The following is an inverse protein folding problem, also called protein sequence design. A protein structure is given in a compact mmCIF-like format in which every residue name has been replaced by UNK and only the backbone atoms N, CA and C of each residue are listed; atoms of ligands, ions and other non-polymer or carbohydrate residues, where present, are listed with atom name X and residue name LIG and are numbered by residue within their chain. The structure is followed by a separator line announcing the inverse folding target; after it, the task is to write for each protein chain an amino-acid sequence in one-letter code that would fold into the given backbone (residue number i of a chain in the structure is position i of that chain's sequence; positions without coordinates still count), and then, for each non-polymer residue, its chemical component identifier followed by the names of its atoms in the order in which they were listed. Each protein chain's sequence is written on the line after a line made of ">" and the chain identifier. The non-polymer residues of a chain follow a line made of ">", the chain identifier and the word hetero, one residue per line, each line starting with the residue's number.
data_IF_641594729612
#
_entry.id   IF_641594729612
#
_cell.length_a   1.000
_cell.length_b   1.000
_cell.length_c   1.000
_cell.angle_alpha   90.00
_cell.angle_beta   90.00
_cell.angle_gamma   90.00
#
_symmetry.space_group_name_H-M   'P 1'
#
loop_
_entity.id
_entity.type
_entity.pdbx_description
1 polymer ?
#
# COMPACT_ATOMS: atom_id res chain seq x y z
N UNK A 1 7.98 50.32 -31.60
CA UNK A 1 6.93 49.98 -30.50
C UNK A 1 7.10 48.90 -29.62
N UNK A 2 7.71 49.40 -28.69
CA UNK A 2 8.08 47.95 -28.06
C UNK A 2 6.93 47.48 -26.99
N UNK A 3 6.31 46.23 -26.59
CA UNK A 3 5.46 46.10 -25.74
C UNK A 3 6.21 45.12 -24.94
N UNK A 4 7.04 45.32 -23.94
CA UNK A 4 7.55 44.80 -22.35
C UNK A 4 6.23 43.88 -21.62
N UNK A 5 5.82 42.52 -21.81
CA UNK A 5 5.34 41.97 -21.05
C UNK A 5 6.75 41.23 -20.41
N UNK A 6 6.42 40.64 -18.98
CA UNK A 6 7.11 40.83 -18.22
C UNK A 6 8.31 39.71 -18.59
N UNK A 7 9.66 39.63 -18.34
CA UNK A 7 10.98 38.92 -18.17
C UNK A 7 11.09 37.80 -18.63
N UNK A 8 11.48 38.84 -20.22
CA UNK A 8 11.83 37.23 -21.22
C UNK A 8 12.90 38.66 -22.08
N UNK A 9 13.90 38.35 -22.41
CA UNK A 9 14.89 38.54 -23.80
C UNK A 9 14.95 37.85 -24.88
N UNK A 10 13.88 38.00 -25.97
CA UNK A 10 14.23 37.45 -27.40
C UNK A 10 14.78 38.32 -27.84
N UNK A 11 16.17 37.69 -28.91
CA UNK A 11 16.49 38.55 -30.10
C UNK A 11 16.08 37.74 -31.10
N UNK A 12 15.95 38.79 -32.81
CA UNK A 12 15.81 38.15 -34.02
C UNK A 12 16.89 38.14 -34.69
N UNK A 13 17.56 37.00 -34.96
CA UNK A 13 18.58 36.58 -36.38
C UNK A 13 18.14 35.91 -37.25
N UNK A 14 18.01 36.10 -38.53
CA UNK A 14 17.62 35.50 -40.07
C UNK A 14 16.32 34.68 -39.83
N UNK A 15 15.64 35.17 -39.46
CA UNK A 15 14.42 34.75 -39.27
C UNK A 15 13.48 33.70 -38.52
N UNK A 16 14.43 33.38 -37.49
CA UNK A 16 14.09 32.92 -36.22
C UNK A 16 14.16 33.98 -34.86
N UNK A 17 13.40 33.61 -34.28
CA UNK A 17 13.23 34.31 -32.44
C UNK A 17 13.64 33.27 -31.94
N UNK A 18 14.68 34.02 -31.02
CA UNK A 18 14.97 33.15 -29.99
C UNK A 18 15.02 33.75 -28.54
N UNK A 19 14.73 33.55 -27.42
CA UNK A 19 14.17 33.77 -26.33
C UNK A 19 15.12 33.16 -25.21
N UNK A 20 15.24 33.66 -24.40
CA UNK A 20 16.53 33.13 -23.28
C UNK A 20 15.78 33.58 -21.77
N UNK A 21 15.39 32.85 -21.58
CA UNK A 21 14.94 32.66 -20.21
C UNK A 21 15.69 32.41 -18.52
N UNK A 22 15.63 33.14 -18.05
CA UNK A 22 16.94 33.45 -16.84
C UNK A 22 16.42 32.61 -15.63
N UNK A 23 16.91 31.85 -15.25
CA UNK A 23 16.60 30.49 -14.49
C UNK A 23 17.28 31.03 -13.04
N UNK A 24 16.34 31.55 -11.62
CA UNK A 24 16.19 31.78 -10.79
C UNK A 24 17.05 30.71 -9.99
N UNK A 25 18.13 30.80 -9.87
CA UNK A 25 19.11 30.14 -8.74
C UNK A 25 18.20 29.72 -7.29
N UNK A 26 18.14 28.73 -7.04
CA UNK A 26 18.21 27.86 -5.65
C UNK A 26 18.77 26.55 -5.79
N UNK A 27 19.78 26.35 -4.97
CA UNK A 27 20.51 24.80 -4.80
C UNK A 27 19.70 23.59 -4.31
N UNK A 28 19.95 22.34 -3.98
CA UNK A 28 19.37 21.59 -4.79
C UNK A 28 19.14 20.19 -4.14
N UNK A 29 17.69 19.48 -4.93
CA UNK A 29 17.24 18.19 -4.40
C UNK A 29 17.14 17.41 -5.41
N UNK A 30 18.42 16.72 -5.29
CA UNK A 30 18.86 15.22 -6.15
C UNK A 30 17.73 14.33 -6.55
N UNK A 31 17.41 15.10 -8.03
CA UNK A 31 16.50 14.02 -8.92
C UNK A 31 16.47 12.94 -9.52
N UNK A 32 16.21 12.19 -8.95
CA UNK A 32 16.05 10.66 -9.61
C UNK A 32 15.26 10.51 -10.90
N UNK A 33 16.21 10.64 -11.74
CA UNK A 33 15.21 10.36 -13.21
C UNK A 33 14.93 8.84 -13.07
N UNK A 34 14.00 8.41 -13.37
CA UNK A 34 13.68 7.17 -13.39
C UNK A 34 12.93 6.84 -14.85
N UNK A 35 13.84 6.68 -15.70
CA UNK A 35 13.41 6.45 -17.31
C UNK A 35 13.02 5.14 -17.75
N UNK A 36 12.32 4.69 -17.69
CA UNK A 36 10.99 3.80 -18.23
C UNK A 36 11.46 3.15 -19.52
N UNK A 37 11.99 2.17 -19.73
CA UNK A 37 12.22 1.39 -21.36
C UNK A 37 10.75 0.65 -21.27
N UNK A 38 9.95 0.54 -22.21
CA UNK A 38 9.25 -0.57 -22.03
C UNK A 38 8.80 -1.49 -23.90
N UNK A 39 9.62 -2.60 -23.69
CA UNK A 39 9.06 -3.50 -24.50
C UNK A 39 8.37 -4.53 -24.86
N UNK A 40 7.86 -4.42 -25.92
CA UNK A 40 6.28 -5.78 -26.03
C UNK A 40 7.20 -6.72 -27.00
N UNK A 41 6.04 -7.68 -26.02
CA UNK A 41 5.69 -8.86 -27.36
C UNK A 41 4.84 -9.60 -26.75
N UNK A 42 4.03 -10.05 -28.33
CA UNK A 42 2.63 -10.18 -27.96
C UNK A 42 1.97 -11.72 -28.95
N UNK A 43 1.48 -12.25 -27.90
CA UNK A 43 0.42 -13.57 -28.52
C UNK A 43 1.30 -15.58 -28.55
N UNK A 44 0.12 -16.30 -27.86
CA UNK A 44 -0.57 -16.62 -28.13
C UNK A 44 -1.49 -17.90 -27.92
N UNK A 45 -2.72 -18.09 -27.46
CA UNK A 45 -3.84 -19.30 -27.65
C UNK A 45 -3.77 -20.24 -26.84
N UNK A 46 -4.78 -20.43 -26.46
CA UNK A 46 -5.37 -22.06 -26.36
C UNK A 46 -6.98 -21.99 -25.86
N UNK A 47 -7.20 -22.61 -26.67
CA UNK A 47 -8.74 -22.84 -27.14
C UNK A 47 -9.07 -24.58 -27.36
N UNK A 48 -10.30 -25.16 -26.54
CA UNK A 48 -11.33 -26.43 -26.70
C UNK A 48 -11.15 -27.09 -25.34
N UNK A 49 -12.66 -27.86 -25.08
CA UNK A 49 -13.64 -28.11 -25.93
C UNK A 49 -14.68 -28.66 -24.41
N UNK A 50 -16.20 -28.73 -24.80
CA UNK A 50 -17.22 -28.83 -24.06
C UNK A 50 -16.84 -30.52 -23.87
N UNK A 51 -18.00 -31.09 -23.16
CA UNK A 51 -19.74 -31.63 -22.70
C UNK A 51 -19.30 -33.22 -22.29
N UNK A 52 -20.48 -33.65 -21.62
CA UNK A 52 -21.39 -33.19 -20.88
C UNK A 52 -21.75 -34.05 -19.78
N UNK A 53 -22.75 -33.60 -18.54
CA UNK A 53 -24.10 -34.31 -17.89
C UNK A 53 -23.69 -35.44 -16.79
N UNK A 54 -24.23 -35.00 -15.99
CA UNK A 54 -25.35 -36.79 -15.03
C UNK A 54 -25.92 -35.32 -14.34
N UNK A 55 -27.36 -35.87 -14.14
CA UNK A 55 -28.43 -34.74 -13.54
C UNK A 55 -28.71 -35.86 -11.98
N UNK A 56 -29.27 -35.60 -11.17
CA UNK A 56 -29.81 -36.17 -9.89
C UNK A 56 -30.44 -35.69 -9.50
N UNK A 57 -31.90 -35.84 -9.86
CA UNK A 57 -33.28 -35.08 -8.79
C UNK A 57 -33.46 -35.62 -7.14
N UNK A 58 -33.44 -34.92 -6.47
CA UNK A 58 -33.85 -34.84 -4.83
C UNK A 58 -34.54 -33.91 -4.38
N UNK A 59 -35.91 -34.30 -4.96
CA UNK A 59 -36.97 -33.41 -4.41
C UNK A 59 -36.74 -33.24 -2.76
N UNK A 60 -37.54 -32.26 -2.38
CA UNK A 60 -37.57 -32.24 -1.05
C UNK A 60 -36.25 -31.72 -0.08
N UNK A 61 -35.93 -30.25 0.83
CA UNK A 61 -37.18 -30.26 1.68
C UNK A 61 -36.60 -28.26 1.55
N UNK A 62 -37.85 -27.48 1.89
CA UNK A 62 -37.73 -26.06 2.23
C UNK A 62 -37.29 -25.97 3.81
N UNK A 63 -35.63 -26.05 3.76
CA UNK A 63 -35.01 -25.47 4.76
C UNK A 63 -35.26 -23.88 4.88
N UNK A 64 -35.18 -23.10 5.51
CA UNK A 64 -34.59 -21.70 5.70
C UNK A 64 -33.36 -21.86 5.96
N UNK A 65 -32.85 -21.69 5.03
CA UNK A 65 -30.90 -22.08 5.20
C UNK A 65 -30.24 -20.43 5.12
N UNK A 66 -31.55 -19.15 4.56
CA UNK A 66 -30.43 -17.60 4.55
C UNK A 66 -30.08 -17.52 5.53
N UNK A 67 -30.34 -17.87 7.00
CA UNK A 67 -30.47 -17.01 7.94
C UNK A 67 -29.13 -17.40 8.86
N UNK A 68 -28.54 -18.97 8.68
CA UNK A 68 -27.08 -19.40 9.48
C UNK A 68 -25.93 -19.39 8.70
N UNK A 69 -26.17 -19.17 7.11
CA UNK A 69 -25.23 -18.68 6.21
C UNK A 69 -24.73 -17.74 6.54
N UNK A 70 -25.67 -16.30 6.57
CA UNK A 70 -24.92 -15.04 7.02
C UNK A 70 -24.60 -14.93 8.42
N UNK A 71 -24.76 -15.43 9.20
CA UNK A 71 -24.65 -15.71 10.85
C UNK A 71 -23.14 -16.17 10.62
N UNK A 72 -22.95 -17.33 10.21
CA UNK A 72 -21.77 -18.01 9.84
C UNK A 72 -20.61 -17.17 9.07
N UNK A 73 -21.27 -16.62 7.65
CA UNK A 73 -20.06 -15.46 6.97
C UNK A 73 -19.45 -14.50 8.13
N UNK A 74 -20.50 -13.72 8.79
CA UNK A 74 -20.48 -12.46 9.90
C UNK A 74 -19.67 -13.13 11.01
N UNK A 75 -19.64 -14.09 11.84
CA UNK A 75 -18.68 -14.54 12.35
C UNK A 75 -17.10 -14.77 11.85
N UNK A 76 -16.73 -15.28 10.91
CA UNK A 76 -15.98 -16.02 10.20
C UNK A 76 -14.85 -14.11 10.11
N UNK A 77 -15.79 -13.40 9.66
CA UNK A 77 -15.36 -11.79 8.79
C UNK A 77 -15.02 -11.23 10.18
N UNK A 78 -15.61 -11.46 11.44
CA UNK A 78 -15.45 -10.81 12.72
C UNK A 78 -13.77 -11.12 13.36
N UNK A 79 -13.91 -12.44 13.09
CA UNK A 79 -12.47 -12.92 13.66
C UNK A 79 -11.32 -12.89 12.73
N UNK A 80 -11.47 -12.47 11.58
CA UNK A 80 -10.65 -12.25 10.36
C UNK A 80 -10.13 -10.59 10.85
N UNK A 81 -11.15 -9.73 11.06
CA UNK A 81 -10.90 -8.26 11.51
C UNK A 81 -10.02 -8.20 12.62
N UNK A 82 -10.33 -9.31 13.54
CA UNK A 82 -10.23 -9.17 14.95
C UNK A 82 -8.37 -9.51 14.43
N UNK A 83 -8.02 -10.97 14.02
CA UNK A 83 -6.62 -11.15 13.60
C UNK A 83 -5.73 -10.08 12.91
N UNK A 84 -6.09 -9.56 11.50
CA UNK A 84 -5.51 -8.34 11.15
C UNK A 84 -5.45 -7.05 11.85
N UNK A 85 -6.02 -7.23 12.78
CA UNK A 85 -5.86 -6.02 13.48
C UNK A 85 -4.45 -6.12 14.26
N UNK A 86 -4.00 -7.65 15.12
CA UNK A 86 -3.34 -8.28 15.69
C UNK A 86 -2.37 -8.27 14.65
N UNK A 87 -2.38 -8.56 13.74
CA UNK A 87 -1.39 -8.31 12.85
C UNK A 87 -0.73 -7.00 12.32
N UNK A 88 -1.81 -6.05 12.06
CA UNK A 88 -1.69 -4.51 11.96
C UNK A 88 -0.74 -3.85 13.20
N UNK A 89 -1.12 -4.25 14.56
CA UNK A 89 0.02 -3.94 15.62
C UNK A 89 0.98 -4.04 15.47
N UNK A 90 1.59 -5.68 15.63
CA UNK A 90 2.85 -6.83 15.48
C UNK A 90 3.52 -5.69 14.31
N UNK A 91 3.19 -5.48 13.41
CA UNK A 91 3.56 -5.05 12.07
C UNK A 91 3.98 -3.77 12.28
N UNK A 92 3.52 -2.97 12.60
CA UNK A 92 3.62 -1.33 13.08
C UNK A 92 4.86 -1.69 14.42
N UNK A 93 4.48 -2.19 15.07
CA UNK A 93 5.43 -2.30 16.56
C UNK A 93 6.84 -2.89 16.06
N UNK A 94 7.08 -3.62 15.09
CA UNK A 94 8.55 -4.04 14.61
C UNK A 94 8.82 -3.39 13.52
N UNK A 95 8.24 -2.30 12.85
CA UNK A 95 8.60 -1.58 11.73
C UNK A 95 9.08 -0.29 13.02
N UNK A 96 8.43 -0.03 13.55
CA UNK A 96 8.96 1.15 14.98
C UNK A 96 10.54 0.56 15.54
N UNK A 97 10.29 -0.39 16.00
CA UNK A 97 11.18 -0.97 16.84
C UNK A 97 12.97 -1.47 16.14
N UNK A 98 12.41 -1.69 14.94
CA UNK A 98 13.38 -2.42 13.72
C UNK A 98 14.22 -0.73 13.48
N UNK A 99 13.42 0.11 13.14
CA UNK A 99 13.68 1.51 12.29
C UNK A 99 14.79 1.74 13.69
N UNK A 100 14.52 1.91 14.98
CA UNK A 100 15.51 2.38 16.25
C UNK A 100 15.99 1.68 16.49
N UNK A 101 16.35 0.29 16.11
CA UNK A 101 17.35 -0.68 16.07
C UNK A 101 18.94 -0.17 15.08
N UNK A 102 18.30 0.32 14.33
CA UNK A 102 19.48 0.86 12.82
C UNK A 102 19.44 1.61 12.82
N UNK A 103 18.64 3.03 13.31
CA UNK A 103 18.81 4.27 12.71
C UNK A 103 18.97 5.09 14.20
N UNK A 104 19.17 4.62 15.09
CA UNK A 104 19.24 5.22 16.55
C UNK A 104 17.87 5.63 16.94
N UNK A 105 18.40 6.94 17.95
CA UNK A 105 17.65 7.23 18.54
C UNK A 105 16.17 8.52 17.54
N UNK A 106 16.75 8.50 16.61
CA UNK A 106 15.64 8.99 15.58
C UNK A 106 14.16 8.84 15.50
N UNK A 107 12.88 9.45 16.18
CA UNK A 107 12.16 8.75 15.85
C UNK A 107 11.51 8.48 14.75
N UNK A 108 10.53 7.26 14.32
CA UNK A 108 10.39 6.43 13.63
C UNK A 108 9.28 7.40 13.25
N UNK A 109 8.76 7.67 11.78
CA UNK A 109 7.78 7.73 11.26
C UNK A 109 6.53 6.57 11.06
N UNK A 110 5.43 6.92 11.22
CA UNK A 110 4.33 5.85 11.40
C UNK A 110 4.41 5.04 9.69
N UNK A 111 4.51 3.96 9.35
CA UNK A 111 4.25 3.25 7.91
C UNK A 111 3.37 3.91 7.46
N UNK A 112 3.08 4.02 5.91
CA UNK A 112 1.49 4.34 5.73
C UNK A 112 0.47 3.66 6.05
N UNK A 113 0.81 2.09 5.67
CA UNK A 113 0.48 0.78 5.86
C UNK A 113 -0.91 0.72 6.77
N UNK A 114 0.36 1.51 8.19
CA UNK A 114 -0.66 1.84 9.45
C UNK A 114 -1.77 2.75 9.43
N UNK A 115 -2.47 3.57 8.78
CA UNK A 115 -2.89 4.43 8.31
C UNK A 115 -4.26 3.54 7.64
N UNK A 116 -3.70 2.88 6.30
CA UNK A 116 -4.51 2.96 5.46
C UNK A 116 -5.02 1.21 5.60
N UNK A 117 -4.29 0.65 6.40
CA UNK A 117 -4.62 -0.46 6.84
C UNK A 117 -6.14 -0.57 8.12
N UNK A 118 -6.08 0.51 8.95
CA UNK A 118 -6.75 0.84 9.95
C UNK A 118 -8.07 0.74 9.11
N UNK A 119 -8.28 2.42 8.85
CA UNK A 119 -9.19 2.61 7.82
C UNK A 119 -9.91 1.53 7.32
N UNK A 120 -9.23 0.53 6.34
CA UNK A 120 -9.69 -0.54 6.23
C UNK A 120 -10.67 -1.64 6.73
N UNK A 121 -9.82 -2.16 7.67
CA UNK A 121 -10.31 -2.85 8.78
C UNK A 121 -11.68 -1.99 9.59
N UNK A 122 -11.58 -0.54 9.79
CA UNK A 122 -13.21 -0.03 9.99
C UNK A 122 -13.87 0.10 8.93
N UNK A 123 -14.05 0.02 7.91
CA UNK A 123 -15.08 0.19 6.98
C UNK A 123 -15.45 -1.14 6.90
N UNK A 124 -14.51 -2.44 7.08
CA UNK A 124 -15.07 -3.82 6.95
C UNK A 124 -15.49 -4.01 8.07
N UNK A 125 -15.24 -3.47 9.58
CA UNK A 125 -16.15 -3.84 10.57
C UNK A 125 -17.50 -3.24 10.50
N UNK A 126 -17.35 -2.22 9.77
CA UNK A 126 -18.49 -0.97 9.87
C UNK A 126 -19.93 -2.14 8.59
N UNK A 127 -19.31 -2.58 7.58
CA UNK A 127 -19.87 -3.15 6.58
C UNK A 127 -20.98 -4.11 7.07
N UNK A 128 -20.32 -5.01 8.25
CA UNK A 128 -20.97 -6.21 9.21
C UNK A 128 -21.81 -5.73 10.71
N UNK A 129 -21.84 -4.43 10.81
CA UNK A 129 -22.14 -3.85 12.33
C UNK A 129 -21.43 -4.44 13.39
N UNK A 130 -20.01 -4.36 12.84
CA UNK A 130 -19.36 -5.15 13.85
C UNK A 130 -18.53 -4.10 14.83
N UNK A 131 -18.03 -3.81 16.31
CA UNK A 131 -17.46 -3.46 16.92
C UNK A 131 -16.13 -4.08 17.77
N UNK A 132 -15.24 -4.01 16.92
CA UNK A 132 -13.84 -4.70 17.57
C UNK A 132 -13.39 -3.73 18.59
N UNK A 133 -13.48 -3.97 19.84
CA UNK A 133 -12.51 -3.25 20.86
C UNK A 133 -10.81 -3.02 20.50
N UNK A 134 -10.79 -4.30 20.36
CA UNK A 134 -8.78 -4.12 20.25
C UNK A 134 -8.43 -3.29 18.95
N UNK A 135 -9.14 -3.10 17.84
CA UNK A 135 -9.22 -2.42 16.72
C UNK A 135 -9.23 -1.33 17.27
N UNK A 136 -10.30 -0.86 18.17
CA UNK A 136 -10.53 0.67 18.32
C UNK A 136 -9.81 0.92 19.24
N UNK A 137 -8.71 0.73 20.30
CA UNK A 137 -7.59 0.38 20.88
C UNK A 137 -6.34 0.79 20.38
N UNK A 138 -6.00 0.15 18.97
CA UNK A 138 -4.63 -0.28 18.44
C UNK A 138 -4.26 1.42 17.86
N UNK A 139 -4.85 2.41 17.76
CA UNK A 139 -3.98 3.79 17.55
C UNK A 139 -3.22 4.66 18.58
N UNK A 140 -3.88 3.70 19.83
CA UNK A 140 -3.41 4.46 21.53
C UNK A 140 -2.23 4.02 21.76
N UNK A 141 -2.36 2.21 21.35
CA UNK A 141 -1.19 1.48 21.92
C UNK A 141 0.03 1.59 20.69
N UNK A 142 -0.08 2.28 20.04
CA UNK A 142 1.16 2.55 18.93
C UNK A 142 1.52 4.00 19.53
N UNK A 143 0.91 4.79 19.49
CA UNK A 143 0.78 6.09 19.97
C UNK A 143 1.60 6.23 21.36
N UNK A 144 1.24 5.15 22.35
CA UNK A 144 1.62 4.89 23.20
C UNK A 144 3.43 4.71 23.37
N UNK A 145 3.63 3.57 22.42
CA UNK A 145 5.18 3.16 21.89
C UNK A 145 5.97 4.08 21.72
N UNK A 146 5.01 5.09 20.88
CA UNK A 146 6.14 6.43 20.66
C UNK A 146 6.64 6.78 21.51
N UNK A 147 5.48 7.73 22.35
CA UNK A 147 5.78 8.41 23.63
C UNK A 147 6.62 8.41 24.54
N UNK A 148 6.41 6.81 24.56
CA UNK A 148 7.17 6.49 26.03
C UNK A 148 8.82 6.98 25.75
N UNK A 149 9.04 6.65 24.19
CA UNK A 149 10.69 6.60 23.88
C UNK A 149 10.95 7.65 23.50
N UNK A 150 10.12 8.59 22.61
CA UNK A 150 10.38 9.93 21.40
C UNK A 150 9.47 10.94 21.99
N UNK A 151 8.72 10.97 23.00
CA UNK A 151 8.01 12.06 23.83
C UNK A 151 6.76 12.38 22.56
N UNK A 152 5.79 13.40 22.88
CA UNK A 152 4.94 13.91 22.10
C UNK A 152 5.16 14.45 20.87
N UNK A 153 4.31 14.11 19.63
CA UNK A 153 4.01 14.22 18.44
C UNK A 153 2.96 14.62 17.97
N UNK A 154 2.77 16.18 17.07
CA UNK A 154 1.86 16.62 16.62
C UNK A 154 1.75 16.28 15.34
N UNK A 155 2.22 14.94 15.28
CA UNK A 155 2.35 14.61 13.64
C UNK A 155 1.82 13.37 13.73
N UNK A 156 1.17 12.48 14.88
CA UNK A 156 0.36 11.05 15.01
C UNK A 156 -1.08 11.51 14.31
N UNK A 157 -1.45 10.47 13.43
CA UNK A 157 -3.05 10.50 13.03
C UNK A 157 -4.27 10.63 14.03
N UNK A 158 -5.14 11.76 14.25
CA UNK A 158 -5.88 12.25 14.84
C UNK A 158 -7.35 11.25 14.80
N UNK A 159 -7.75 11.02 15.57
CA UNK A 159 -9.43 10.32 14.90
C UNK A 159 -10.45 11.47 14.45
N UNK A 160 -10.62 11.43 13.56
CA UNK A 160 -12.34 12.18 12.64
C UNK A 160 -13.42 11.03 13.47
N UNK A 161 -14.82 12.08 13.36
CA UNK A 161 -15.78 12.55 14.14
C UNK A 161 -16.63 10.35 13.77
N UNK A 162 -16.14 9.73 12.76
CA UNK A 162 -16.68 8.30 12.45
C UNK A 162 -15.98 7.49 13.18
N UNK A 163 -14.41 7.23 13.84
CA UNK A 163 -13.58 6.69 14.53
C UNK A 163 -12.75 6.24 13.72
N UNK A 164 -12.29 7.05 12.45
CA UNK A 164 -11.39 6.58 11.50
C UNK A 164 -10.27 7.57 11.87
N UNK A 165 -9.12 6.85 10.89
CA UNK A 165 -7.89 7.98 11.04
C UNK A 165 -7.88 8.34 10.33
N UNK A 166 -7.24 10.02 10.45
CA UNK A 166 -7.14 11.24 9.61
C UNK A 166 -5.90 10.68 8.87
N UNK A 167 -6.59 10.79 7.43
CA UNK A 167 -6.00 9.85 6.29
C UNK A 167 -5.65 11.36 5.03
N UNK A 168 -3.93 11.92 5.44
CA UNK A 168 -3.65 12.84 4.75
C UNK A 168 -4.02 12.85 3.36
N UNK A 169 -4.82 13.60 2.57
CA UNK A 169 -5.19 13.85 1.26
C UNK A 169 -3.75 13.91 0.48
N UNK A 170 -3.56 13.01 -0.41
CA UNK A 170 -2.51 12.56 -1.28
C UNK A 170 -3.07 11.93 -2.45
N UNK A 171 -2.39 12.46 -3.81
CA UNK A 171 -2.55 11.71 -4.99
C UNK A 171 -2.50 10.03 -4.91
N UNK A 172 -2.52 9.15 -5.36
CA UNK A 172 -2.45 7.98 -5.40
C UNK A 172 -1.00 7.77 -5.83
N UNK A 173 -0.46 8.51 -6.86
CA UNK A 173 0.95 8.23 -6.93
C UNK A 173 1.85 8.10 -6.06
N UNK A 174 1.32 9.48 -5.14
CA UNK A 174 2.02 9.96 -3.56
C UNK A 174 2.14 9.08 -2.43
N UNK A 175 0.91 8.15 -2.32
CA UNK A 175 0.40 7.37 -1.30
C UNK A 175 1.18 6.10 -1.91
N UNK A 176 1.52 5.39 -3.20
CA UNK A 176 2.53 4.56 -3.81
C UNK A 176 3.59 4.56 -3.62
N UNK A 177 4.14 5.92 -3.53
CA UNK A 177 5.66 6.10 -3.49
C UNK A 177 6.28 5.63 -2.06
N UNK A 178 5.42 6.37 -1.15
CA UNK A 178 5.69 6.29 0.29
C UNK A 178 5.48 5.04 0.86
N UNK A 179 4.06 4.39 0.10
CA UNK A 179 4.29 2.78 0.45
C UNK A 179 5.13 1.70 0.12
N UNK A 180 5.90 2.10 -1.32
CA UNK A 180 7.01 1.60 -1.58
C UNK A 180 8.06 1.83 -0.67
N UNK A 181 8.51 2.95 0.04
CA UNK A 181 9.65 3.45 0.61
C UNK A 181 9.37 3.05 1.96
N UNK A 182 7.93 2.18 2.40
CA UNK A 182 7.95 1.78 3.66
C UNK A 182 8.29 0.24 4.05
N UNK A 183 7.37 -0.25 2.44
CA UNK A 183 7.61 -1.93 2.54
C UNK A 183 9.25 -2.25 2.24
N UNK A 184 10.17 -1.63 1.59
CA UNK A 184 11.35 -1.30 1.34
C UNK A 184 12.12 -1.03 2.68
N UNK A 185 11.86 -0.22 3.24
CA UNK A 185 12.10 0.36 4.86
C UNK A 185 11.99 -0.96 5.66
N UNK A 186 10.71 -1.52 5.84
CA UNK A 186 10.55 -2.21 6.71
C UNK A 186 11.11 -3.70 6.80
N UNK A 187 11.66 -4.37 5.13
CA UNK A 187 12.19 -5.46 4.87
C UNK A 187 13.89 -5.24 4.96
N UNK A 188 14.70 -4.09 4.50
CA UNK A 188 15.92 -3.96 5.24
C UNK A 188 16.03 -3.57 6.37
N UNK A 189 15.44 -3.16 7.64
CA UNK A 189 15.81 -3.02 8.70
C UNK A 189 15.39 -4.29 9.42
N UNK A 190 14.66 -4.93 8.86
CA UNK A 190 14.38 -5.97 10.03
C UNK A 190 15.21 -7.12 8.99
N UNK A 191 15.96 -7.17 8.14
CA UNK A 191 16.59 -8.12 8.07
C UNK A 191 18.42 -7.55 8.76
N UNK A 192 18.03 -6.26 8.59
CA UNK A 192 19.47 -5.92 9.28
C UNK A 192 19.21 -6.29 11.12
N UNK A 193 18.61 -6.63 11.53
CA UNK A 193 18.09 -6.96 13.21
C UNK A 193 17.87 -8.18 13.28
N UNK A 194 17.22 -8.93 12.43
CA UNK A 194 17.16 -10.24 12.36
C UNK A 194 18.25 -10.98 11.71
N UNK A 195 18.96 -10.39 10.61
CA UNK A 195 19.79 -11.38 9.59
C UNK A 195 18.81 -12.37 8.79
N UNK A 196 17.58 -12.01 8.65
CA UNK A 196 16.65 -12.86 8.23
C UNK A 196 15.25 -12.15 7.72
N UNK A 197 15.29 -13.07 5.97
CA UNK A 197 14.42 -12.09 5.34
C UNK A 197 13.00 -12.47 5.78
N UNK A 198 12.49 -11.21 6.38
CA UNK A 198 10.90 -11.18 5.91
C UNK A 198 9.62 -11.43 5.25
N UNK A 199 8.72 -12.28 5.81
CA UNK A 199 7.79 -12.22 4.84
C UNK A 199 7.16 -11.11 4.93
N UNK A 200 6.60 -10.56 3.60
CA UNK A 200 5.74 -9.72 3.92
C UNK A 200 4.76 -9.22 4.84
N UNK A 201 4.51 -7.83 5.46
CA UNK A 201 3.27 -8.04 6.66
C UNK A 201 1.85 -8.25 6.17
N UNK A 202 1.13 -8.76 6.42
CA UNK A 202 -0.31 -8.89 6.50
C UNK A 202 -0.66 -7.28 5.95
N UNK A 203 -0.47 -6.19 6.60
CA UNK A 203 -0.75 -5.27 6.18
C UNK A 203 -0.45 -4.37 4.72
N UNK A 204 0.53 -5.51 4.09
CA UNK A 204 0.48 -4.53 2.68
C UNK A 204 -0.37 -5.27 1.54
N UNK A 205 -0.84 -6.70 1.79
CA UNK A 205 -2.18 -7.10 1.18
C UNK A 205 -3.36 -6.01 1.67
N UNK A 206 -3.42 -5.73 2.35
CA UNK A 206 -4.70 -4.39 2.90
C UNK A 206 -4.69 -3.28 2.11
N UNK A 207 -3.14 -2.81 1.96
CA UNK A 207 -2.90 -1.66 1.72
C UNK A 207 -2.94 -1.60 0.06
N UNK A 208 -2.84 -2.47 -0.65
CA UNK A 208 -2.85 -2.76 -2.44
C UNK A 208 -4.63 -2.83 -2.05
N UNK A 209 -5.05 -3.63 -1.27
CA UNK A 209 -6.72 -3.48 -1.52
C UNK A 209 -7.42 -2.17 -1.42
N UNK A 210 -6.68 -1.26 -0.45
CA UNK A 210 -7.35 -0.22 -0.58
C UNK A 210 -6.63 0.53 -2.01
N UNK A 211 -5.98 0.36 -2.36
CA UNK A 211 -5.57 1.28 -3.26
C UNK A 211 -6.51 1.11 -4.76
N UNK A 212 -6.58 -0.12 -4.82
CA UNK A 212 -7.37 -1.25 -5.85
C UNK A 212 -8.88 -0.24 -5.53
N UNK A 213 -9.15 -0.41 -4.33
CA UNK A 213 -11.15 0.14 -4.17
C UNK A 213 -10.80 1.74 -4.35
N UNK A 214 -9.75 2.40 -4.12
CA UNK A 214 -9.78 4.09 -4.46
C UNK A 214 -9.33 4.43 -6.32
N UNK A 215 -9.04 3.69 -7.20
CA UNK A 215 -9.52 3.68 -8.42
C UNK A 215 -10.75 3.79 -8.93
N UNK A 216 -11.16 5.05 -9.60
CA UNK A 216 -12.43 5.04 -10.30
C UNK A 216 -12.08 3.94 -11.47
N UNK A 217 -13.61 3.77 -11.80
CA UNK A 217 -13.51 2.84 -13.19
C UNK A 217 -12.59 3.79 -14.42
N UNK A 218 -12.72 4.83 -14.50
CA UNK A 218 -11.89 5.18 -15.60
C UNK A 218 -10.37 6.01 -15.64
N UNK A 219 -10.08 5.54 -14.37
CA UNK A 219 -8.56 5.88 -14.26
C UNK A 219 -7.36 4.41 -14.42
N UNK A 220 -7.42 4.45 -16.19
CA UNK A 220 -6.32 3.57 -16.94
C UNK A 220 -4.47 3.80 -16.09
N UNK A 221 -4.14 4.98 -15.65
CA UNK A 221 -2.79 5.39 -15.72
C UNK A 221 -2.82 4.85 -14.25
N UNK A 222 -3.65 5.25 -13.11
CA UNK A 222 -4.09 4.84 -11.52
C UNK A 222 -4.27 3.23 -11.30
N UNK A 223 -4.83 2.99 -12.37
CA UNK A 223 -4.91 1.23 -12.50
C UNK A 223 -3.38 0.49 -12.67
N UNK A 224 -2.80 0.84 -13.90
CA UNK A 224 -1.53 0.52 -14.12
C UNK A 224 -0.47 0.99 -13.03
N UNK A 225 -0.37 1.90 -12.73
CA UNK A 225 0.27 2.08 -11.27
C UNK A 225 0.24 0.98 -10.46
N UNK A 226 -0.96 0.69 -9.57
CA UNK A 226 -1.09 -0.34 -8.74
C UNK A 226 -0.86 -1.63 -9.17
N UNK A 227 -0.96 -1.75 -10.21
CA UNK A 227 -0.77 -2.86 -10.72
C UNK A 227 0.63 -3.42 -10.84
N UNK A 228 1.03 -2.60 -11.09
CA UNK A 228 3.16 -2.48 -11.32
C UNK A 228 3.24 -2.59 -9.99
N UNK A 229 2.38 -2.35 -8.92
CA UNK A 229 3.52 -1.92 -7.10
C UNK A 229 4.42 -3.48 -6.97
N UNK A 230 4.06 -4.53 -7.27
CA UNK A 230 4.90 -5.80 -6.64
C UNK A 230 5.78 -5.65 -7.84
N UNK A 231 5.96 -5.88 -9.11
CA UNK A 231 7.27 -5.48 -9.53
C UNK A 231 8.52 -4.41 -9.23
N UNK A 232 7.71 -3.40 -8.49
CA UNK A 232 8.35 -2.02 -8.80
C UNK A 232 9.30 -2.33 -6.61
N UNK A 233 8.39 -3.32 -6.25
CA UNK A 233 8.65 -3.67 -4.82
C UNK A 233 10.02 -4.36 -4.61
N UNK A 234 10.14 -5.33 -5.42
CA UNK A 234 11.23 -6.64 -6.30
C UNK A 234 12.13 -5.84 -6.89
N UNK A 235 11.93 -4.94 -7.74
CA UNK A 235 12.73 -3.91 -8.37
C UNK A 235 13.91 -3.37 -7.29
N UNK A 236 13.01 -2.56 -6.23
CA UNK A 236 13.41 -1.92 -5.25
C UNK A 236 14.24 -2.75 -4.51
N UNK A 237 13.83 -3.96 -3.77
CA UNK A 237 14.26 -4.70 -2.59
C UNK A 237 15.78 -5.09 -3.57
N UNK A 238 15.73 -5.34 -4.40
CA UNK A 238 17.09 -6.13 -5.47
C UNK A 238 17.98 -5.23 -5.48
N UNK A 239 17.98 -3.59 -5.61
CA UNK A 239 18.57 -2.52 -5.77
C UNK A 239 19.10 -2.10 -4.41
N UNK A 240 17.99 -2.28 -3.26
CA UNK A 240 18.91 -2.14 -1.89
C UNK A 240 19.47 -3.39 -1.58
N UNK A 241 19.01 -4.82 -1.94
CA UNK A 241 19.56 -5.47 -1.13
C UNK A 241 20.22 -6.70 -1.58
N UNK A 242 20.78 -6.19 -3.00
CA UNK A 242 21.41 -7.32 -4.14
C UNK A 242 20.89 -8.78 -3.78
N UNK A 243 21.56 -9.83 -4.01
CA UNK A 243 21.42 -11.06 -4.17
C UNK A 243 21.17 -11.47 -3.02
N UNK A 244 20.70 -10.87 -2.03
CA UNK A 244 20.08 -11.31 -0.80
C UNK A 244 18.65 -11.53 -0.74
N UNK A 245 18.31 -10.75 -1.70
CA UNK A 245 16.39 -10.85 -2.40
C UNK A 245 16.43 -12.31 -3.75
N UNK A 246 16.27 -12.97 -3.72
CA UNK A 246 15.42 -13.94 -4.50
C UNK A 246 14.53 -13.07 -5.63
N UNK A 247 14.80 -13.56 -6.83
CA UNK A 247 13.99 -12.96 -8.17
C UNK A 247 12.69 -13.02 -8.45
N UNK A 248 12.02 -14.12 -6.94
CA UNK A 248 10.72 -14.45 -7.13
C UNK A 248 9.94 -13.79 -6.07
N UNK A 249 10.80 -13.07 -5.03
CA UNK A 249 10.30 -13.00 -3.36
C UNK A 249 9.06 -12.45 -3.04
N UNK A 250 9.45 -11.44 -3.84
CA UNK A 250 7.70 -10.34 -3.96
C UNK A 250 6.29 -11.59 -4.38
N UNK A 251 6.88 -12.28 -5.58
CA UNK A 251 5.62 -13.21 -5.68
C UNK A 251 5.57 -14.68 -4.90
N UNK A 252 6.20 -15.17 -4.49
CA UNK A 252 6.77 -15.97 -3.22
C UNK A 252 5.64 -15.41 -2.01
N UNK A 253 6.27 -14.14 -1.97
CA UNK A 253 4.98 -13.62 -0.63
C UNK A 253 3.57 -13.36 -0.68
N UNK A 254 3.33 -13.15 -2.07
CA UNK A 254 1.98 -12.77 -2.32
C UNK A 254 1.01 -13.81 -2.28
N UNK A 255 2.04 -15.01 -3.21
CA UNK A 255 1.27 -16.32 -3.20
C UNK A 255 0.60 -16.94 -2.02
N UNK A 256 1.67 -16.73 -0.90
CA UNK A 256 1.22 -17.53 0.26
C UNK A 256 0.18 -16.64 1.00
N UNK A 257 0.10 -15.82 0.50
CA UNK A 257 -1.60 -15.15 1.21
C UNK A 257 -2.82 -14.95 0.28
N UNK A 258 -2.45 -16.00 -0.65
CA UNK A 258 -3.52 -16.09 -2.04
C UNK A 258 -3.93 -17.82 -1.28
N UNK A 259 -3.00 -18.42 -0.93
CA UNK A 259 -3.41 -20.00 -0.49
C UNK A 259 -3.35 -19.92 1.03
N UNK A 260 -3.06 -19.12 1.67
CA UNK A 260 -3.52 -19.27 3.19
C UNK A 260 -4.52 -17.86 3.69
N UNK A 261 -5.15 -17.09 3.01
CA UNK A 261 -5.94 -15.91 3.84
C UNK A 261 -7.19 -15.46 2.59
N UNK A 262 -7.57 -15.89 1.58
CA UNK A 262 -8.74 -15.27 0.61
C UNK A 262 -9.30 -16.53 0.49
N UNK A 263 -9.91 -16.88 0.79
CA UNK A 263 -11.53 -17.00 1.12
C UNK A 263 -12.23 -18.10 1.87
#
# INVERSE_FOLDING_TARGET
>A
MFQVLADGICRKRGGAIQCVWKESQTEPIHSVHLTLFFLFHIDPLTMFSRTPLIVFPVNSMLFNTSNSQSEDENSSKRLQIHNHAKYLLRETSDFIENFAKVHGEKRPRLPIFFVKSFNYLKKEAKKINFEDSFLNFLPNGIEMQLLTKYGPSEDFPKFVENGFLEDKKQTIVNDVAQFYTDIIQYVKDTYSVSKQIPVFPYSYFMTLKTFQQRIGENSKINKRIVDEIPEQVQLGLKMYMGEVIENDFVDNCTDKYDENTCL
#
